data_IF_762012587196
#
_entry.id   IF_762012587196
#
_cell.length_a   1.000
_cell.length_b   1.000
_cell.length_c   1.000
_cell.angle_alpha   90.00
_cell.angle_beta   90.00
_cell.angle_gamma   90.00
#
_symmetry.space_group_name_H-M   'P 1'
#
loop_
_entity.id
_entity.type
_entity.pdbx_description
1 polymer ?
#
# COMPACT_ATOMS: atom_id res chain seq x y z
N UNK A 1 20.64 9.50 -7.88
CA UNK A 1 20.53 10.10 -6.61
C UNK A 1 19.47 9.21 -5.44
N UNK A 2 18.42 8.82 -6.40
CA UNK A 2 17.44 7.69 -5.48
C UNK A 2 17.94 6.68 -5.22
N UNK A 3 18.63 5.84 -5.97
CA UNK A 3 19.23 4.62 -5.51
C UNK A 3 19.61 4.82 -4.51
N UNK A 4 20.55 5.78 -3.90
CA UNK A 4 21.36 6.43 -3.38
C UNK A 4 20.73 5.93 -1.31
N UNK A 5 19.76 6.24 -1.55
CA UNK A 5 18.90 6.45 -0.34
C UNK A 5 18.23 4.88 -0.08
N UNK A 6 18.10 4.50 1.21
CA UNK A 6 17.56 2.90 1.36
C UNK A 6 15.89 3.15 1.76
N UNK A 7 15.60 4.28 2.58
CA UNK A 7 14.54 5.18 2.41
C UNK A 7 13.53 5.25 1.00
N UNK A 8 14.16 5.86 0.17
CA UNK A 8 13.42 6.30 -1.33
C UNK A 8 13.69 5.25 -2.49
N UNK A 9 13.92 4.00 -1.90
CA UNK A 9 13.82 3.01 -3.42
C UNK A 9 12.66 2.25 -3.36
N UNK A 10 11.81 1.86 -2.15
CA UNK A 10 10.49 1.84 -2.50
C UNK A 10 9.66 2.47 -3.25
N UNK A 11 10.12 3.70 -3.17
CA UNK A 11 9.37 5.19 -4.05
C UNK A 11 9.59 4.93 -5.93
N UNK A 12 11.01 4.31 -5.98
CA UNK A 12 11.65 4.56 -7.04
C UNK A 12 10.45 4.83 -8.36
N UNK A 13 9.52 3.67 -7.92
CA UNK A 13 8.79 2.61 -9.61
C UNK A 13 7.57 4.33 -9.75
N UNK A 14 6.78 4.56 -8.08
CA UNK A 14 5.87 5.64 -8.11
C UNK A 14 6.47 6.78 -8.52
N UNK A 15 7.74 7.37 -8.58
CA UNK A 15 8.21 8.78 -8.73
C UNK A 15 8.53 7.98 -10.68
N UNK A 16 9.13 7.10 -11.00
CA UNK A 16 8.83 6.88 -12.02
C UNK A 16 7.34 6.90 -12.96
N UNK A 17 6.56 6.75 -12.36
CA UNK A 17 5.34 6.37 -12.94
C UNK A 17 4.38 7.66 -12.77
N UNK A 18 5.04 8.54 -12.03
CA UNK A 18 3.76 10.14 -12.20
C UNK A 18 4.96 10.79 -13.52
N UNK A 19 6.26 10.55 -13.43
CA UNK A 19 7.44 11.29 -14.75
C UNK A 19 6.48 10.83 -16.49
N UNK A 20 6.26 8.89 -16.21
CA UNK A 20 5.70 8.84 -17.33
C UNK A 20 3.86 8.96 -17.73
N UNK A 21 3.12 8.74 -16.82
CA UNK A 21 1.55 9.15 -16.84
C UNK A 21 0.82 10.70 -16.94
N UNK A 22 1.98 11.57 -16.07
CA UNK A 22 1.13 13.17 -16.14
C UNK A 22 2.25 13.97 -17.59
N UNK A 23 1.74 14.71 -18.00
CA UNK A 23 1.77 15.99 -18.62
C UNK A 23 2.57 16.87 -17.70
N UNK A 24 4.01 16.55 -17.45
CA UNK A 24 4.44 17.70 -16.51
C UNK A 24 4.38 19.43 -17.47
N UNK A 25 3.92 19.54 -18.65
CA UNK A 25 4.26 20.86 -19.24
C UNK A 25 2.80 21.45 -18.91
N UNK A 26 1.77 21.00 -18.18
CA UNK A 26 0.70 20.89 -17.66
C UNK A 26 0.57 22.07 -16.04
N UNK A 27 2.40 22.07 -15.51
CA UNK A 27 1.97 22.44 -13.86
C UNK A 27 2.65 23.58 -14.16
N UNK A 28 2.39 24.70 -13.67
CA UNK A 28 2.76 25.80 -13.27
C UNK A 28 3.84 26.14 -12.90
N UNK A 29 3.91 25.48 -11.38
CA UNK A 29 4.64 25.84 -10.43
C UNK A 29 5.52 24.54 -9.72
N UNK A 30 6.43 24.91 -9.04
CA UNK A 30 7.40 23.48 -8.30
C UNK A 30 6.76 22.99 -6.80
N UNK A 31 5.17 24.15 -6.24
CA UNK A 31 4.26 23.52 -5.32
C UNK A 31 3.47 22.81 -5.97
N UNK A 32 2.85 23.07 -6.98
CA UNK A 32 1.81 22.62 -8.02
C UNK A 32 2.40 21.15 -8.20
N UNK A 33 3.45 20.56 -8.55
CA UNK A 33 4.74 19.44 -8.63
C UNK A 33 3.79 18.58 -7.62
N UNK A 34 4.07 19.05 -6.29
CA UNK A 34 3.97 18.15 -4.76
C UNK A 34 2.69 17.64 -4.69
N UNK A 35 1.66 18.67 -4.90
CA UNK A 35 0.13 18.26 -5.10
C UNK A 35 0.14 17.69 -5.92
N UNK A 36 0.11 17.08 -7.22
CA UNK A 36 0.34 16.59 -8.74
C UNK A 36 0.69 15.32 -8.23
N UNK A 37 1.87 14.90 -7.27
CA UNK A 37 2.33 13.80 -6.80
C UNK A 37 1.60 13.57 -5.72
N UNK A 38 1.00 14.07 -4.65
CA UNK A 38 0.58 13.90 -3.99
C UNK A 38 -1.23 12.98 -4.39
N UNK A 39 -1.55 13.15 -4.94
CA UNK A 39 -3.24 13.03 -6.05
C UNK A 39 -2.53 11.98 -6.74
N UNK A 40 -1.69 11.78 -6.94
CA UNK A 40 -1.13 10.22 -7.95
C UNK A 40 -0.94 9.20 -7.52
N UNK A 41 -0.27 9.77 -6.30
CA UNK A 41 0.36 8.73 -5.27
C UNK A 41 -0.83 7.91 -4.64
N UNK A 42 -2.07 8.99 -4.08
CA UNK A 42 -3.13 8.61 -3.69
C UNK A 42 -4.24 7.24 -4.52
N UNK A 43 -4.05 7.90 -5.20
CA UNK A 43 -4.57 7.47 -6.72
C UNK A 43 -4.17 6.00 -6.81
N UNK A 44 -2.43 5.84 -6.95
CA UNK A 44 -2.24 4.56 -7.28
C UNK A 44 -2.51 3.66 -5.82
N UNK A 45 -2.07 4.55 -4.70
CA UNK A 45 -2.06 3.65 -3.61
C UNK A 45 -3.84 3.04 -3.37
N UNK A 46 -5.04 3.88 -3.70
CA UNK A 46 -6.29 3.05 -3.50
C UNK A 46 -6.39 1.75 -4.55
N UNK A 47 -5.68 2.09 -5.96
CA UNK A 47 -5.62 1.16 -6.83
C UNK A 47 -4.80 -0.46 -6.07
N UNK A 48 -3.99 -0.17 -5.97
CA UNK A 48 -3.08 -1.20 -5.25
C UNK A 48 -3.54 -1.85 -3.74
N UNK A 49 -4.36 -1.25 -3.41
CA UNK A 49 -5.42 -1.65 -1.85
C UNK A 49 -6.47 -2.30 -2.16
N UNK A 50 -7.12 -2.17 -3.85
CA UNK A 50 -7.96 -2.88 -3.96
C UNK A 50 -7.80 -3.80 -4.92
N UNK A 51 -6.20 -4.05 -5.32
CA UNK A 51 -5.92 -5.18 -5.88
C UNK A 51 -5.21 -6.04 -4.75
N UNK A 52 -4.55 -5.81 -3.94
CA UNK A 52 -4.36 -6.96 -2.54
C UNK A 52 -5.57 -7.24 -2.02
N UNK A 53 -6.84 -6.56 -1.93
CA UNK A 53 -8.13 -6.82 -1.18
C UNK A 53 -8.51 -8.19 -1.79
N UNK A 54 -8.67 -7.99 -3.31
CA UNK A 54 -8.99 -8.55 -4.55
C UNK A 54 -8.46 -10.30 -4.83
N UNK A 55 -6.89 -9.81 -4.94
CA UNK A 55 -6.29 -10.75 -4.99
C UNK A 55 -5.56 -12.19 -3.52
N UNK A 56 -6.12 -11.66 -2.68
CA UNK A 56 -5.70 -12.40 -1.35
C UNK A 56 -7.56 -12.79 -0.63
N UNK A 57 -8.98 -12.45 -1.21
CA UNK A 57 -9.58 -12.48 -0.81
C UNK A 57 -10.01 -11.51 0.74
N UNK A 58 -9.29 -10.48 0.91
CA UNK A 58 -9.32 -10.08 2.01
C UNK A 58 -10.46 -9.47 2.43
N UNK A 59 -10.98 -9.26 3.85
CA UNK A 59 -11.75 -8.13 4.50
C UNK A 59 -11.59 -6.85 4.19
N UNK A 60 -12.12 -6.27 3.25
CA UNK A 60 -12.08 -5.42 2.92
C UNK A 60 -12.49 -3.93 4.05
N UNK A 61 -13.24 -3.57 4.65
CA UNK A 61 -13.08 -3.02 5.69
C UNK A 61 -11.73 -2.73 6.54
N UNK A 62 -11.91 -4.34 7.23
CA UNK A 62 -10.02 -4.49 7.98
C UNK A 62 -9.41 -4.28 7.74
N UNK A 63 -8.91 -4.40 6.08
CA UNK A 63 -7.57 -4.28 4.98
C UNK A 63 -7.58 -3.01 5.23
N UNK A 64 -8.31 -1.93 5.02
CA UNK A 64 -8.79 -0.56 4.87
C UNK A 64 -8.20 0.07 6.10
N UNK A 65 -8.16 -0.38 7.16
CA UNK A 65 -8.15 0.53 8.28
C UNK A 65 -7.04 -0.19 8.97
N UNK A 66 -6.53 -1.47 8.63
CA UNK A 66 -4.93 -2.07 8.92
C UNK A 66 -4.34 -1.19 8.29
N UNK A 67 -4.07 -1.02 6.49
CA UNK A 67 -3.45 -0.54 6.06
C UNK A 67 -3.29 1.09 6.76
N UNK A 68 -4.39 1.97 6.62
CA UNK A 68 -4.30 3.18 7.25
C UNK A 68 -3.39 3.10 8.55
N UNK A 69 -3.74 2.05 9.73
CA UNK A 69 -2.97 2.74 11.16
C UNK A 69 -1.67 2.05 10.55
N UNK A 70 -1.34 1.33 10.23
CA UNK A 70 -0.19 0.85 9.54
C UNK A 70 0.61 1.89 8.91
N UNK A 71 0.32 2.37 7.90
CA UNK A 71 0.85 3.70 7.59
C UNK A 71 1.22 4.68 8.33
N UNK A 72 0.50 4.98 9.56
CA UNK A 72 -0.04 6.33 9.98
C UNK A 72 1.42 5.77 10.70
N UNK A 73 0.99 4.27 11.77
CA UNK A 73 2.76 4.44 12.72
C UNK A 73 3.71 3.94 11.34
N UNK A 74 3.81 4.28 10.30
CA UNK A 74 4.99 3.57 9.83
C UNK A 74 5.65 2.13 9.31
N UNK A 75 5.00 1.47 9.87
CA UNK A 75 4.97 -0.45 10.41
C UNK A 75 4.06 -0.79 10.41
N UNK A 76 3.60 -1.71 9.92
CA UNK A 76 3.04 -2.94 9.77
C UNK A 76 3.31 -4.04 10.96
N UNK A 77 2.04 -4.31 12.08
CA UNK A 77 2.20 -4.83 12.85
C UNK A 77 1.41 -6.15 12.86
N UNK A 78 2.34 -7.41 12.84
CA UNK A 78 1.69 -9.10 12.41
C UNK A 78 0.99 -9.59 14.17
N UNK A 79 1.06 -8.64 15.26
CA UNK A 79 0.83 -9.35 16.61
C UNK A 79 -0.17 -8.23 16.85
N UNK A 80 -1.81 -8.85 17.73
CA UNK A 80 -2.75 -8.73 17.44
C UNK A 80 -4.08 -9.05 16.76
N UNK A 81 -4.98 -8.62 17.09
CA UNK A 81 -6.52 -9.20 16.25
C UNK A 81 -6.40 -8.41 14.98
N UNK A 82 -5.49 -7.52 14.81
CA UNK A 82 -6.04 -6.56 13.71
C UNK A 82 -5.78 -7.30 12.36
N UNK A 83 -4.99 -7.87 12.09
CA UNK A 83 -4.06 -8.84 11.05
C UNK A 83 -4.72 -9.97 11.44
N UNK A 84 -5.49 -10.49 11.70
CA UNK A 84 -6.48 -11.88 11.79
C UNK A 84 -7.71 -11.21 11.03
N UNK A 85 -7.95 -10.19 11.59
CA UNK A 85 -9.51 -9.69 10.69
C UNK A 85 -9.48 -9.26 9.71
N UNK A 86 -8.18 -8.58 9.03
CA UNK A 86 -8.12 -8.90 7.46
C UNK A 86 -8.10 -9.94 6.91
N UNK A 87 -7.95 -11.24 7.30
CA UNK A 87 -7.32 -12.23 6.66
C UNK A 87 -9.55 -13.10 6.48
N UNK A 88 -9.41 -14.07 4.81
CA UNK A 88 -10.54 -14.17 5.07
C UNK A 88 -10.51 -15.15 5.97
N UNK A 89 -11.88 -15.81 6.51
CA UNK A 89 -12.50 -16.67 7.68
C UNK A 89 -12.28 -17.86 7.28
N UNK A 90 -11.10 -18.55 8.09
CA UNK A 90 -10.47 -19.70 7.90
C UNK A 90 -10.65 -20.62 9.15
N UNK A 91 -10.95 -21.75 9.21
CA UNK A 91 -10.86 -22.60 10.77
C UNK A 91 -9.72 -22.43 11.29
N UNK A 92 -9.71 -22.09 12.61
CA UNK A 92 -8.23 -22.32 13.24
C UNK A 92 -7.70 -23.42 13.27
N UNK A 93 -8.07 -24.40 13.06
CA UNK A 93 -8.19 -25.95 12.88
C UNK A 93 -7.18 -25.99 11.23
N UNK A 94 -7.30 -25.55 10.40
CA UNK A 94 -6.62 -25.30 8.99
C UNK A 94 -5.16 -25.06 9.42
N UNK A 95 -4.20 -26.39 8.43
CA UNK A 95 -3.09 -26.47 9.33
C UNK A 95 -2.32 -25.06 8.08
N UNK A 96 -3.01 -24.83 7.36
CA UNK A 96 -2.69 -23.48 6.40
C UNK A 96 -3.07 -22.01 6.18
N UNK A 97 -3.86 -22.01 7.45
CA UNK A 97 -4.14 -20.51 8.37
C UNK A 97 -3.18 -19.81 8.47
N UNK A 98 -1.69 -20.43 9.24
CA UNK A 98 -0.54 -19.41 9.86
C UNK A 98 -0.01 -19.41 8.01
N UNK A 99 0.58 -20.20 7.57
CA UNK A 99 0.96 -19.95 5.97
C UNK A 99 0.41 -19.06 5.22
N UNK A 100 -0.86 -18.90 5.28
CA UNK A 100 -1.70 -17.82 4.89
C UNK A 100 -1.52 -15.98 5.40
N UNK A 101 -1.40 -16.13 6.61
CA UNK A 101 -1.37 -15.20 7.61
C UNK A 101 -0.12 -14.31 6.82
N UNK A 102 1.09 -15.34 7.09
CA UNK A 102 2.43 -15.15 6.96
C UNK A 102 3.12 -14.88 5.49
N UNK A 103 2.47 -15.43 4.63
CA UNK A 103 2.61 -15.08 3.33
C UNK A 103 1.95 -13.72 2.80
N UNK A 104 0.80 -13.25 3.59
CA UNK A 104 0.11 -11.91 3.43
C UNK A 104 0.82 -11.05 4.20
N UNK A 105 1.75 -11.13 5.33
CA UNK A 105 2.43 -9.82 6.01
C UNK A 105 4.13 -9.98 5.11
#
# INVERSE_FOLDING_TARGET
MIRASLGNRAKESLIVDIINHTDLDTIDDKASVIDAFFIFAQSEQQREVQELVTDENLNEDAAKRYIMSSLKRKFANENGTELNAVLPKMSPLNPQCLTKKQSFF
#
